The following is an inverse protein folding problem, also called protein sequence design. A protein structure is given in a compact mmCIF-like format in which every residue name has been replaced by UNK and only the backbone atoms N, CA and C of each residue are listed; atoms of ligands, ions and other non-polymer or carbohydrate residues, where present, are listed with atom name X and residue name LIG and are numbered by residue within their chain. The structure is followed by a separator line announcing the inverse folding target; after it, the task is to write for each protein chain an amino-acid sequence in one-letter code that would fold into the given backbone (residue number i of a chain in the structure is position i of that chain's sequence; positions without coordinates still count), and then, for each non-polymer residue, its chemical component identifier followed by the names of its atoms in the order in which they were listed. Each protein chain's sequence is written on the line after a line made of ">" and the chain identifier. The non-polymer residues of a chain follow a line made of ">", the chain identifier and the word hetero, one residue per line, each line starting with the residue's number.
data_IF_607055128118
#
_entry.id   IF_607055128118
#
_cell.length_a   1.000
_cell.length_b   1.000
_cell.length_c   1.000
_cell.angle_alpha   90.00
_cell.angle_beta   90.00
_cell.angle_gamma   90.00
#
_symmetry.space_group_name_H-M   'P 1'
#
loop_
_entity.id
_entity.type
_entity.pdbx_description
1 polymer ?
#
# COMPACT_ATOMS: atom_id res chain seq x y z
N UNK A 1 -18.38 -23.77 -12.57
CA UNK A 1 -18.74 -23.08 -10.83
C UNK A 1 -18.19 -21.82 -11.12
N UNK A 2 -19.30 -21.01 -10.93
CA UNK A 2 -19.51 -19.75 -10.80
C UNK A 2 -19.18 -18.94 -9.65
N UNK A 3 -17.55 -18.48 -9.11
CA UNK A 3 -17.30 -18.04 -7.60
C UNK A 3 -18.43 -16.74 -6.85
N UNK A 4 -18.68 -17.01 -5.77
CA UNK A 4 -19.68 -16.43 -5.34
C UNK A 4 -18.86 -15.80 -4.51
N UNK A 5 -19.81 -14.44 -4.90
CA UNK A 5 -19.21 -13.21 -3.98
C UNK A 5 -19.72 -13.00 -2.56
N UNK A 6 -18.99 -13.01 -1.68
CA UNK A 6 -19.23 -12.98 -0.31
C UNK A 6 -18.29 -11.18 0.32
N UNK A 7 -19.22 -10.50 0.47
CA UNK A 7 -19.69 -8.73 0.52
C UNK A 7 -18.24 -8.48 1.95
N UNK A 8 -18.19 -9.77 3.19
CA UNK A 8 -16.98 -9.36 3.77
C UNK A 8 -16.54 -10.79 4.28
N UNK A 9 -15.42 -10.87 3.95
CA UNK A 9 -14.41 -12.00 4.27
C UNK A 9 -13.80 -11.96 5.45
N UNK A 10 -14.42 -12.68 6.71
CA UNK A 10 -13.52 -12.89 8.05
C UNK A 10 -12.02 -12.30 8.36
N UNK A 11 -11.41 -12.52 6.89
CA UNK A 11 -9.94 -12.22 6.56
C UNK A 11 -9.75 -10.56 7.17
N UNK A 12 -11.06 -9.66 6.59
CA UNK A 12 -10.89 -8.59 6.84
C UNK A 12 -11.18 -7.98 8.39
N UNK A 13 -11.56 -8.89 9.34
CA UNK A 13 -12.16 -8.85 10.82
C UNK A 13 -10.57 -9.10 11.64
N UNK A 14 -9.90 -9.28 11.26
CA UNK A 14 -8.26 -9.25 11.77
C UNK A 14 -7.96 -7.86 12.99
N UNK A 15 -7.88 -8.33 14.09
CA UNK A 15 -7.45 -6.85 14.69
C UNK A 15 -6.40 -6.35 14.91
N UNK A 16 -5.33 -7.57 14.42
CA UNK A 16 -4.09 -7.25 14.10
C UNK A 16 -3.13 -8.58 13.39
N UNK A 17 -1.89 -7.76 12.57
CA UNK A 17 -1.52 -8.24 11.64
C UNK A 17 0.14 -8.37 12.33
N UNK A 18 0.48 -9.10 12.37
CA UNK A 18 2.10 -9.22 11.81
C UNK A 18 3.28 -10.10 11.47
N UNK A 19 4.08 -9.98 10.55
CA UNK A 19 4.72 -10.89 9.63
C UNK A 19 5.69 -10.57 10.15
N UNK A 20 6.34 -12.28 10.25
CA UNK A 20 7.94 -12.80 10.66
C UNK A 20 8.71 -12.89 9.28
N UNK A 21 9.74 -11.93 9.55
CA UNK A 21 10.60 -11.81 8.33
C UNK A 21 11.81 -12.33 8.16
N UNK A 22 12.31 -13.75 8.67
CA UNK A 22 13.52 -14.33 9.35
C UNK A 22 14.34 -14.97 7.79
N UNK A 23 12.67 -15.44 7.03
CA UNK A 23 12.92 -16.12 5.87
C UNK A 23 13.55 -15.46 4.56
N UNK A 24 12.90 -14.19 4.55
CA UNK A 24 13.37 -12.88 3.84
C UNK A 24 15.02 -12.82 3.83
N UNK A 25 15.39 -12.44 5.17
CA UNK A 25 16.35 -11.76 5.84
C UNK A 25 17.91 -13.05 5.71
N UNK A 26 17.00 -14.65 5.27
CA UNK A 26 18.49 -15.45 5.07
C UNK A 26 18.19 -15.75 3.95
N UNK A 27 16.82 -15.68 3.23
CA UNK A 27 16.63 -16.39 1.64
C UNK A 27 17.16 -15.14 0.79
N UNK A 28 16.76 -13.94 0.90
CA UNK A 28 17.45 -12.98 0.20
C UNK A 28 18.24 -11.60 0.61
N UNK A 29 18.90 -11.67 1.94
CA UNK A 29 19.55 -10.72 2.38
C UNK A 29 19.02 -9.79 2.77
N UNK A 30 17.68 -9.75 2.48
CA UNK A 30 16.41 -8.24 2.53
C UNK A 30 15.85 -8.37 3.74
N UNK A 31 15.89 -6.43 4.30
CA UNK A 31 14.96 -6.53 5.56
C UNK A 31 14.26 -5.31 5.39
N UNK A 32 13.21 -5.19 5.75
CA UNK A 32 12.75 -3.33 5.48
C UNK A 32 13.34 -2.69 5.76
N UNK A 33 13.77 -1.58 5.48
CA UNK A 33 14.44 -0.16 6.06
C UNK A 33 13.94 0.81 6.32
N UNK A 34 12.90 1.16 5.52
CA UNK A 34 12.01 1.97 5.48
C UNK A 34 10.98 1.79 7.10
N UNK A 35 10.40 3.01 7.76
CA UNK A 35 9.88 3.01 8.92
C UNK A 35 8.37 3.54 8.49
N UNK A 36 7.65 3.04 9.22
CA UNK A 36 6.24 3.46 9.13
C UNK A 36 5.93 4.81 8.69
N UNK A 37 6.63 5.87 9.77
CA UNK A 37 6.29 7.07 9.88
C UNK A 37 7.05 7.76 7.88
N UNK A 38 8.43 6.90 8.06
CA UNK A 38 8.74 7.40 6.88
C UNK A 38 8.35 7.36 5.38
N UNK A 39 7.67 6.18 5.82
CA UNK A 39 6.51 5.05 4.44
C UNK A 39 5.56 6.04 4.40
N UNK A 40 4.82 6.50 4.93
CA UNK A 40 3.91 7.66 5.48
C UNK A 40 3.99 8.88 4.48
N UNK A 41 4.99 9.36 4.89
CA UNK A 41 5.37 10.53 4.81
C UNK A 41 6.26 11.02 3.26
N UNK A 42 6.45 9.29 2.74
CA UNK A 42 6.81 9.58 1.02
C UNK A 42 5.84 9.56 0.75
N UNK A 43 4.83 8.57 1.08
CA UNK A 43 3.49 8.05 0.24
C UNK A 43 2.40 9.07 0.27
N UNK A 44 2.73 10.30 1.11
CA UNK A 44 1.95 11.03 1.31
C UNK A 44 2.36 12.36 -0.35
N UNK A 45 3.45 13.11 0.44
CA UNK A 45 4.55 13.25 -0.31
C UNK A 45 4.00 12.92 -2.01
N UNK A 46 4.01 11.75 -2.57
CA UNK A 46 3.72 11.04 -3.92
C UNK A 46 2.30 11.40 -4.14
N UNK A 47 1.22 11.04 -3.73
CA UNK A 47 0.04 11.25 -3.49
C UNK A 47 -0.36 12.81 -4.02
N UNK A 48 0.18 14.18 -3.12
CA UNK A 48 0.06 15.32 -3.24
C UNK A 48 0.49 15.34 -4.49
N UNK A 49 1.45 14.81 -5.15
CA UNK A 49 1.68 15.32 -6.44
C UNK A 49 0.65 14.73 -7.75
N UNK A 50 0.76 13.48 -7.56
CA UNK A 50 -0.12 13.19 -8.09
C UNK A 50 -1.37 14.02 -8.61
N UNK A 51 -2.43 14.33 -7.49
CA UNK A 51 -3.21 15.33 -7.88
C UNK A 51 -3.33 16.28 -7.95
N UNK A 52 -1.79 17.34 -7.86
CA UNK A 52 -1.69 18.24 -8.59
C UNK A 52 -1.59 17.86 -9.94
N UNK A 53 -1.15 16.96 -10.82
CA UNK A 53 -0.74 16.74 -11.90
C UNK A 53 -2.00 16.40 -12.79
N UNK A 54 -3.05 15.74 -12.05
CA UNK A 54 -4.27 15.43 -12.30
C UNK A 54 -5.18 16.62 -12.27
N UNK A 55 -4.71 17.66 -11.72
CA UNK A 55 -5.66 18.63 -11.52
C UNK A 55 -4.67 19.79 -12.76
N UNK A 56 -3.81 20.08 -12.75
CA UNK A 56 -3.37 20.37 -14.04
C UNK A 56 -3.97 20.03 -15.62
N UNK A 57 -3.47 18.43 -15.72
CA UNK A 57 -4.32 17.92 -16.88
C UNK A 57 -5.52 18.40 -17.06
N UNK A 58 -6.56 18.18 -15.96
CA UNK A 58 -7.95 18.97 -16.38
C UNK A 58 -7.84 20.10 -16.82
N UNK A 59 -7.56 20.81 -16.63
CA UNK A 59 -7.36 22.49 -16.85
C UNK A 59 -6.57 23.04 -18.73
N UNK A 60 -6.07 21.88 -18.39
CA UNK A 60 -5.49 22.03 -20.31
C UNK A 60 -6.30 21.58 -21.04
N UNK A 61 -7.24 20.55 -20.68
CA UNK A 61 -8.08 20.03 -22.22
C UNK A 61 -9.39 20.46 -22.16
N UNK A 62 -9.74 22.22 -21.64
CA UNK A 62 -10.89 23.01 -22.15
C UNK A 62 -10.14 24.15 -22.37
#
# INVERSE_FOLDING_TARGET
>A
MTPAHSDRRDVDNIRRRVVNIEKTRRALRWVPEVTLEEGLRRTVEWQRQRNAERGAARTTTA
#
